data_IF_957990721105
#
_entry.id   IF_957990721105
#
_cell.length_a   1.000
_cell.length_b   1.000
_cell.length_c   1.000
_cell.angle_alpha   90.00
_cell.angle_beta   90.00
_cell.angle_gamma   90.00
#
_symmetry.space_group_name_H-M   'P 1'
#
loop_
_entity.id
_entity.type
_entity.pdbx_description
1 polymer ?
#
# COMPACT_ATOMS: atom_id res chain seq x y z
N UNK A 1 6.01 -29.42 -13.10
CA UNK A 1 5.67 -28.17 -12.30
C UNK A 1 4.40 -28.64 -11.32
N UNK A 2 4.62 -27.87 -10.20
CA UNK A 2 3.76 -28.31 -8.74
C UNK A 2 2.99 -27.24 -8.66
N UNK A 3 2.03 -27.76 -9.29
CA UNK A 3 0.55 -26.70 -8.55
C UNK A 3 -0.12 -26.44 -7.74
N UNK A 4 -0.22 -25.41 -6.98
CA UNK A 4 -1.41 -25.28 -5.78
C UNK A 4 -2.48 -24.48 -6.22
N UNK A 5 -3.52 -25.26 -5.32
CA UNK A 5 -4.76 -24.48 -5.30
C UNK A 5 -5.28 -23.42 -4.38
N UNK A 6 -5.68 -22.10 -4.55
CA UNK A 6 -6.15 -20.94 -3.75
C UNK A 6 -8.00 -21.70 -3.38
N UNK A 7 -8.22 -21.62 -1.87
CA UNK A 7 -9.29 -21.44 -2.10
C UNK A 7 -9.48 -20.45 -0.43
N UNK A 8 -10.34 -19.38 -0.95
CA UNK A 8 -10.81 -18.25 0.00
C UNK A 8 -12.00 -17.98 -0.12
N UNK A 9 -13.02 -17.51 0.81
CA UNK A 9 -14.28 -17.40 0.76
C UNK A 9 -14.32 -15.74 1.00
N UNK A 10 -15.10 -15.49 -0.12
CA UNK A 10 -15.62 -13.45 -0.02
C UNK A 10 -17.36 -13.86 -0.10
N UNK A 11 -17.53 -12.40 0.51
CA UNK A 11 -19.11 -12.25 0.37
C UNK A 11 -19.09 -11.95 -1.07
N UNK A 12 -20.63 -12.53 -1.38
CA UNK A 12 -21.14 -12.74 -2.83
C UNK A 12 -20.68 -11.49 -3.45
N UNK A 13 -21.11 -10.14 -2.63
CA UNK A 13 -21.47 -8.62 -3.75
C UNK A 13 -20.18 -8.43 -3.39
N UNK A 14 -18.86 -8.51 -2.85
CA UNK A 14 -17.48 -8.14 -3.11
C UNK A 14 -17.18 -8.31 -4.16
N UNK A 15 -17.31 -10.40 -4.45
CA UNK A 15 -17.06 -10.60 -5.03
C UNK A 15 -17.69 -10.28 -6.68
N UNK A 16 -19.01 -9.82 -6.10
CA UNK A 16 -19.52 -9.18 -7.98
C UNK A 16 -19.26 -7.56 -8.71
N UNK A 17 -18.98 -7.00 -7.29
CA UNK A 17 -18.38 -5.86 -7.62
C UNK A 17 -16.80 -5.74 -8.36
N UNK A 18 -16.04 -6.62 -7.67
CA UNK A 18 -14.68 -6.90 -8.39
C UNK A 18 -14.62 -7.75 -9.90
N UNK A 19 -15.40 -8.17 -9.98
CA UNK A 19 -15.34 -9.16 -11.05
C UNK A 19 -16.10 -8.26 -11.99
N UNK A 20 -16.58 -7.41 -11.82
CA UNK A 20 -17.27 -6.05 -12.65
C UNK A 20 -15.94 -5.26 -12.84
N UNK A 21 -15.36 -4.97 -12.52
CA UNK A 21 -14.06 -3.97 -12.48
C UNK A 21 -12.54 -4.75 -13.30
N UNK A 22 -12.33 -6.39 -12.94
CA UNK A 22 -11.59 -6.93 -13.60
C UNK A 22 -12.15 -7.25 -15.21
N UNK A 23 -13.24 -7.26 -15.12
CA UNK A 23 -13.95 -7.84 -16.45
C UNK A 23 -13.56 -6.52 -17.70
N UNK A 24 -13.94 -5.22 -17.12
CA UNK A 24 -13.62 -3.83 -17.89
C UNK A 24 -12.48 -3.88 -18.29
N UNK A 25 -11.15 -4.25 -17.54
CA UNK A 25 -9.72 -4.64 -17.29
C UNK A 25 -9.43 -5.76 -18.09
N UNK A 26 -10.46 -6.53 -18.76
CA UNK A 26 -9.86 -7.92 -19.38
C UNK A 26 -9.16 -8.92 -19.10
N UNK A 27 -9.50 -8.82 -17.43
CA UNK A 27 -8.71 -10.09 -16.66
C UNK A 27 -9.47 -10.61 -16.13
N UNK A 28 -9.40 -12.24 -15.77
CA UNK A 28 -10.37 -12.77 -14.62
C UNK A 28 -9.79 -12.77 -13.40
N UNK A 29 -10.40 -13.28 -12.78
CA UNK A 29 -9.64 -13.31 -11.12
C UNK A 29 -9.06 -14.23 -10.83
N UNK A 30 -9.23 -15.00 -11.60
CA UNK A 30 -7.69 -16.22 -11.39
C UNK A 30 -6.19 -15.45 -11.98
N UNK A 31 -6.58 -14.82 -13.07
CA UNK A 31 -5.36 -13.79 -13.39
C UNK A 31 -4.92 -12.39 -12.37
N UNK A 32 -6.11 -12.02 -11.77
CA UNK A 32 -5.91 -10.82 -10.96
C UNK A 32 -4.85 -11.41 -9.47
N UNK A 33 -5.57 -12.74 -8.89
CA UNK A 33 -4.52 -13.52 -8.09
C UNK A 33 -3.22 -13.57 -8.24
N UNK A 34 -2.84 -13.70 -9.63
CA UNK A 34 -1.40 -14.38 -10.02
C UNK A 34 -0.58 -13.29 -9.97
N UNK A 35 -1.19 -12.37 -10.67
CA UNK A 35 -0.61 -10.43 -10.49
C UNK A 35 -0.25 -10.27 -9.45
N UNK A 36 -1.56 -10.51 -8.46
CA UNK A 36 -1.19 -9.86 -6.46
C UNK A 36 -0.40 -10.98 -6.10
N UNK A 37 -0.03 -12.24 -6.04
CA UNK A 37 1.19 -13.18 -5.72
C UNK A 37 2.75 -12.60 -6.27
N UNK A 38 2.76 -12.08 -7.92
CA UNK A 38 3.86 -12.09 -8.12
C UNK A 38 4.34 -10.95 -7.77
N UNK A 39 3.30 -9.67 -7.17
CA UNK A 39 3.85 -8.88 -6.43
C UNK A 39 4.01 -8.72 -4.88
N UNK A 40 3.62 -9.63 -4.55
CA UNK A 40 4.32 -9.78 -3.32
C UNK A 40 5.22 -10.07 -3.24
N UNK A 41 5.76 -11.46 -4.08
CA UNK A 41 7.04 -12.38 -4.15
C UNK A 41 8.12 -11.19 -4.99
N UNK A 42 7.81 -10.12 -5.71
CA UNK A 42 8.65 -9.14 -6.25
C UNK A 42 9.04 -7.90 -5.22
N UNK A 43 8.31 -7.25 -4.64
CA UNK A 43 8.57 -6.48 -3.91
C UNK A 43 8.77 -7.16 -2.16
N UNK A 44 8.86 -8.32 -2.15
CA UNK A 44 9.07 -8.77 -0.55
C UNK A 44 7.88 -8.10 0.56
N UNK A 45 6.87 -7.64 0.34
CA UNK A 45 5.86 -7.20 0.56
C UNK A 45 4.46 -6.66 0.02
N UNK A 46 3.43 -6.34 0.71
CA UNK A 46 2.22 -6.37 0.25
C UNK A 46 2.03 -5.20 -1.31
N UNK A 47 1.42 -5.62 -1.97
CA UNK A 47 1.55 -4.53 -2.96
C UNK A 47 0.95 -3.54 -3.76
N UNK A 48 0.36 -2.97 -2.09
CA UNK A 48 -0.20 -1.79 -1.46
C UNK A 48 0.00 -1.46 -0.11
N UNK A 49 -0.12 -0.10 0.11
CA UNK A 49 0.69 0.40 1.51
C UNK A 49 -0.37 0.12 2.59
N UNK A 50 0.27 -1.04 3.09
CA UNK A 50 -0.34 -1.47 4.39
C UNK A 50 0.02 -0.60 5.88
N UNK A 51 -0.76 0.44 5.77
CA UNK A 51 -0.15 1.41 6.74
C UNK A 51 -1.87 1.59 7.36
N UNK A 52 -1.88 1.35 8.48
CA UNK A 52 -2.98 1.97 9.79
C UNK A 52 -1.75 2.71 10.26
N UNK A 53 -1.34 4.43 10.49
CA UNK A 53 -0.70 4.61 10.74
C UNK A 53 -0.28 4.31 12.59
N UNK A 54 0.62 4.04 13.01
CA UNK A 54 0.76 3.93 14.38
C UNK A 54 -0.08 5.18 15.03
N UNK A 55 -0.16 5.70 16.61
CA UNK A 55 -0.58 6.37 17.15
C UNK A 55 0.17 7.51 17.32
N UNK A 56 1.88 7.72 17.28
CA UNK A 56 2.35 8.46 17.25
C UNK A 56 2.88 9.16 15.76
N UNK A 57 2.62 7.97 14.24
CA UNK A 57 2.61 8.30 13.16
C UNK A 57 1.11 9.08 12.67
N UNK A 58 0.74 8.79 13.32
CA UNK A 58 -1.21 9.52 13.02
C UNK A 58 -0.95 11.04 13.39
N UNK A 59 -0.43 11.05 15.42
CA UNK A 59 -0.49 12.64 15.40
C UNK A 59 0.19 13.39 14.91
N UNK A 60 2.30 12.99 14.12
CA UNK A 60 2.64 13.53 13.91
C UNK A 60 2.28 14.18 12.52
N UNK A 61 2.10 13.17 11.51
CA UNK A 61 0.93 13.82 10.23
C UNK A 61 -0.26 14.63 10.68
N UNK A 62 -0.68 14.19 11.91
CA UNK A 62 -1.96 15.47 11.74
C UNK A 62 -1.35 16.92 12.30
N UNK A 63 -0.38 16.73 13.40
CA UNK A 63 0.57 17.82 13.56
C UNK A 63 1.40 18.70 11.90
N UNK A 64 2.07 17.86 11.43
CA UNK A 64 2.22 18.59 10.34
C UNK A 64 1.46 19.21 9.38
N UNK A 65 0.39 18.47 9.36
CA UNK A 65 -1.00 19.41 8.66
C UNK A 65 -1.50 20.61 8.99
N UNK A 66 -1.00 20.80 10.13
CA UNK A 66 -1.56 22.22 10.94
C UNK A 66 -0.22 22.91 10.89
N UNK A 67 0.87 22.51 10.61
CA UNK A 67 1.98 23.39 10.17
C UNK A 67 2.89 23.19 11.78
N UNK A 68 2.36 22.51 12.26
CA UNK A 68 3.22 21.82 13.72
C UNK A 68 4.43 21.76 13.63
N UNK A 69 5.00 21.50 14.63
CA UNK A 69 6.30 20.89 14.57
C UNK A 69 7.11 20.64 12.65
N UNK A 70 6.96 21.65 12.07
CA UNK A 70 7.50 21.42 10.71
C UNK A 70 8.58 22.50 10.78
N UNK A 71 9.61 22.09 10.11
CA UNK A 71 11.25 22.94 9.62
C UNK A 71 10.87 22.94 8.28
N UNK A 72 11.40 24.23 8.14
CA UNK A 72 11.81 24.79 6.76
C UNK A 72 13.24 25.07 6.16
N UNK A 73 13.81 24.68 5.43
CA UNK A 73 15.23 24.60 5.09
C UNK A 73 15.68 25.22 3.79
N UNK A 74 16.84 26.30 3.60
CA UNK A 74 16.22 27.21 2.72
C UNK A 74 17.64 25.82 1.71
N UNK A 75 18.10 25.09 2.04
CA UNK A 75 18.45 24.17 0.87
C UNK A 75 18.60 22.46 2.19
N UNK A 76 19.17 21.50 0.57
CA UNK A 76 19.34 20.49 1.36
C UNK A 76 20.35 20.22 2.63
N UNK A 77 21.40 20.90 2.05
CA UNK A 77 22.40 20.82 2.99
C UNK A 77 22.40 21.17 4.29
N UNK A 78 21.76 22.66 4.45
CA UNK A 78 21.12 23.08 6.18
C UNK A 78 20.13 22.04 6.75
N UNK A 79 19.53 21.44 5.53
CA UNK A 79 18.08 20.36 6.06
C UNK A 79 19.13 19.02 6.84
N UNK A 80 20.12 18.95 6.17
CA UNK A 80 21.40 17.30 6.46
C UNK A 80 21.99 17.58 8.16
N UNK A 81 22.39 19.31 8.09
CA UNK A 81 23.13 19.54 9.00
C UNK A 81 22.09 19.54 10.31
N UNK A 82 21.05 19.64 10.10
CA UNK A 82 20.16 19.92 11.29
C UNK A 82 19.75 18.66 11.85
N UNK A 83 19.79 17.10 11.10
CA UNK A 83 19.67 16.30 11.41
C UNK A 83 20.97 15.28 12.15
N UNK A 84 21.93 15.82 12.10
CA UNK A 84 23.45 15.03 12.64
C UNK A 84 22.83 15.65 14.36
N UNK A 85 23.07 14.99 15.11
CA UNK A 85 23.36 14.98 16.16
C UNK A 85 24.04 13.79 17.14
#
# INVERSE_FOLDING_TARGET
MKTAIIHARIEPEIKRQAEGVLHELGLSSTEAIRIFYRLITLRGGLPFAVAVPNECTAATLEKSRRGEDVQEFESLDAMFESWEK
#
